data_IF_560185586722
#
_entry.id   IF_560185586722
#
_cell.length_a   1.000
_cell.length_b   1.000
_cell.length_c   1.000
_cell.angle_alpha   90.00
_cell.angle_beta   90.00
_cell.angle_gamma   90.00
#
_symmetry.space_group_name_H-M   'P 1'
#
loop_
_entity.id
_entity.type
_entity.pdbx_description
1 polymer ?
#
# COMPACT_ATOMS: atom_id res chain seq x y z
N UNK A 1 -19.34 -8.50 -33.56
CA UNK A 1 -17.74 -8.95 -33.43
C UNK A 1 -17.27 -8.33 -32.10
N UNK A 2 -17.11 -9.53 -30.95
CA UNK A 2 -16.61 -9.94 -29.80
C UNK A 2 -14.95 -9.82 -29.69
N UNK A 3 -14.50 -8.86 -29.58
CA UNK A 3 -13.16 -8.70 -28.70
C UNK A 3 -12.66 -10.18 -28.04
N UNK A 4 -12.73 -11.20 -28.43
CA UNK A 4 -11.96 -12.24 -27.50
C UNK A 4 -10.78 -11.70 -26.82
N UNK A 5 -11.15 -11.67 -25.41
CA UNK A 5 -9.10 -11.24 -24.55
C UNK A 5 -9.07 -12.33 -23.70
N UNK A 6 -7.55 -12.91 -23.88
CA UNK A 6 -7.04 -13.64 -23.00
C UNK A 6 -6.70 -13.24 -22.22
N UNK A 7 -7.57 -13.80 -20.93
CA UNK A 7 -7.32 -13.66 -19.54
C UNK A 7 -6.10 -13.99 -18.67
N UNK A 8 -5.79 -14.84 -19.23
CA UNK A 8 -4.64 -15.45 -18.15
C UNK A 8 -3.38 -14.72 -19.06
N UNK A 9 -3.28 -14.27 -19.77
CA UNK A 9 -2.56 -13.34 -20.58
C UNK A 9 -2.61 -11.85 -19.78
N UNK A 10 -3.98 -11.18 -19.45
CA UNK A 10 -4.03 -10.19 -18.66
C UNK A 10 -3.95 -10.40 -17.40
N UNK A 11 -4.12 -11.46 -16.87
CA UNK A 11 -3.67 -11.52 -15.11
C UNK A 11 -2.14 -11.25 -15.80
N UNK A 12 -1.21 -12.48 -16.05
CA UNK A 12 0.11 -12.42 -15.97
C UNK A 12 0.77 -11.03 -16.30
N UNK A 13 -0.12 -9.96 -17.14
CA UNK A 13 0.49 -8.58 -17.04
C UNK A 13 0.44 -8.01 -15.57
N UNK A 14 -0.85 -7.99 -15.12
CA UNK A 14 -1.00 -7.50 -13.77
C UNK A 14 0.06 -7.93 -12.90
N UNK A 15 0.06 -9.26 -12.72
CA UNK A 15 0.87 -9.60 -11.64
C UNK A 15 2.60 -9.08 -12.17
N UNK A 16 2.99 -9.00 -13.23
CA UNK A 16 4.37 -8.53 -13.76
C UNK A 16 4.19 -6.78 -13.14
N UNK A 17 3.38 -6.38 -13.29
CA UNK A 17 3.64 -4.83 -13.16
C UNK A 17 3.25 -4.40 -11.39
N UNK A 18 2.58 -5.70 -10.70
CA UNK A 18 2.49 -5.47 -9.17
C UNK A 18 4.00 -5.70 -8.95
N UNK A 19 4.45 -6.65 -9.34
CA UNK A 19 5.81 -7.24 -8.67
C UNK A 19 6.94 -5.98 -9.14
N UNK A 20 6.73 -4.92 -10.51
CA UNK A 20 7.43 -4.06 -10.62
C UNK A 20 7.12 -2.66 -10.17
N UNK A 21 6.31 -2.50 -9.65
CA UNK A 21 5.99 -1.67 -8.96
C UNK A 21 6.38 -1.44 -7.21
N UNK A 22 5.97 -2.77 -6.63
CA UNK A 22 6.65 -3.29 -5.70
C UNK A 22 7.99 -3.32 -5.39
N UNK A 23 9.16 -4.09 -6.48
CA UNK A 23 10.26 -3.75 -6.47
C UNK A 23 11.01 -2.29 -6.76
N UNK A 24 9.59 -1.33 -7.17
CA UNK A 24 10.51 0.27 -7.08
C UNK A 24 10.27 0.52 -5.68
N UNK A 25 9.16 0.63 -5.16
CA UNK A 25 9.07 0.83 -4.24
C UNK A 25 10.00 0.53 -2.74
N UNK A 26 10.66 -0.69 -2.98
CA UNK A 26 11.38 -1.84 -2.41
C UNK A 26 12.80 -0.93 -2.62
N UNK A 27 13.19 -0.59 -3.90
CA UNK A 27 14.44 0.49 -4.11
C UNK A 27 14.63 1.19 -3.77
N UNK A 28 13.01 2.30 -3.29
CA UNK A 28 13.18 3.75 -2.78
C UNK A 28 13.17 3.27 -1.20
N UNK A 29 13.25 2.24 -0.78
CA UNK A 29 13.05 1.95 1.03
C UNK A 29 14.63 1.67 1.21
N UNK A 30 15.48 0.80 0.10
CA UNK A 30 16.67 0.22 0.38
C UNK A 30 17.63 1.81 0.37
N UNK A 31 18.39 1.32 2.01
CA UNK A 31 19.66 1.95 2.00
C UNK A 31 19.09 3.46 2.75
N UNK A 32 18.13 3.29 3.18
CA UNK A 32 17.75 4.38 4.67
C UNK A 32 18.18 3.66 5.83
N UNK A 33 18.67 4.42 6.56
CA UNK A 33 18.97 4.19 8.08
C UNK A 33 18.00 3.62 9.14
N UNK A 34 18.54 3.31 10.21
CA UNK A 34 17.51 3.01 10.94
C UNK A 34 16.80 4.23 11.82
N UNK A 35 17.48 5.43 11.47
CA UNK A 35 16.67 6.86 12.29
C UNK A 35 16.10 7.44 11.36
N UNK A 36 15.98 7.46 10.00
CA UNK A 36 14.96 7.89 9.10
C UNK A 36 13.93 6.86 9.35
N UNK A 37 13.97 5.72 9.25
CA UNK A 37 12.97 4.30 9.34
C UNK A 37 12.07 4.56 10.73
N UNK A 38 12.59 5.02 11.86
CA UNK A 38 11.77 5.60 13.50
C UNK A 38 11.56 6.79 13.32
N UNK A 39 11.90 7.93 12.17
CA UNK A 39 11.21 9.27 11.99
C UNK A 39 10.03 9.03 11.64
N UNK A 40 9.46 8.40 10.32
CA UNK A 40 8.94 8.12 9.26
C UNK A 40 8.05 6.95 9.93
N UNK A 41 8.06 6.32 10.75
CA UNK A 41 7.13 5.45 11.81
C UNK A 41 6.31 6.14 12.64
N UNK A 42 7.08 6.94 13.18
CA UNK A 42 6.96 8.19 14.38
C UNK A 42 5.79 8.94 13.71
N UNK A 43 6.46 9.15 12.60
CA UNK A 43 5.29 10.48 11.77
C UNK A 43 4.08 9.77 11.27
N UNK A 44 3.64 8.67 10.96
CA UNK A 44 3.00 7.68 10.48
C UNK A 44 1.67 7.58 11.64
N UNK A 45 2.34 7.17 13.03
CA UNK A 45 1.90 6.81 13.86
C UNK A 45 1.14 8.14 14.08
N UNK A 46 1.48 9.28 14.23
CA UNK A 46 0.93 10.48 14.52
C UNK A 46 -0.27 11.04 13.65
N UNK A 47 -0.16 10.90 12.63
CA UNK A 47 -0.97 11.22 11.22
C UNK A 47 -2.22 9.74 11.37
N UNK A 48 -1.93 8.50 11.95
CA UNK A 48 -2.70 7.58 12.13
C UNK A 48 -4.08 8.36 13.75
N UNK A 49 -2.89 8.57 14.61
CA UNK A 49 -3.49 8.85 15.56
C UNK A 49 -4.68 10.17 15.39
N UNK A 50 -3.95 11.37 14.30
CA UNK A 50 -5.17 12.67 13.93
C UNK A 50 -6.27 11.96 13.39
N UNK A 51 -6.15 10.88 12.49
CA UNK A 51 -7.17 10.50 11.68
C UNK A 51 -7.81 9.71 12.91
N UNK A 52 -7.67 8.84 13.49
CA UNK A 52 -8.32 8.34 14.25
C UNK A 52 -9.29 9.38 15.51
N UNK A 53 -8.92 10.08 15.70
CA UNK A 53 -9.66 10.76 16.90
C UNK A 53 -10.37 11.94 15.98
N UNK A 54 -9.97 11.99 14.55
CA UNK A 54 -11.20 12.63 13.70
C UNK A 54 -12.28 11.45 13.06
N UNK A 55 -12.41 10.63 13.65
CA UNK A 55 -13.59 9.80 13.34
C UNK A 55 -14.43 9.81 14.09
N UNK A 56 -16.02 10.29 13.57
CA UNK A 56 -17.34 10.79 13.81
C UNK A 56 -17.93 9.77 14.64
N UNK A 57 -17.70 8.08 13.81
CA UNK A 57 -18.45 7.13 14.30
C UNK A 57 -17.37 6.73 14.94
N UNK A 58 -17.44 6.23 15.99
CA UNK A 58 -16.65 5.07 16.99
C UNK A 58 -16.23 4.31 16.19
N UNK A 59 -14.89 3.50 15.95
CA UNK A 59 -14.38 2.17 15.13
C UNK A 59 -15.10 1.25 16.11
N UNK A 60 -16.50 0.92 16.39
CA UNK A 60 -16.67 -0.46 16.43
C UNK A 60 -17.76 -0.99 15.43
N UNK A 61 -17.53 -2.32 14.78
CA UNK A 61 -18.13 -2.51 13.80
C UNK A 61 -17.51 -1.87 12.36
N UNK A 62 -16.45 -2.96 11.72
CA UNK A 62 -16.34 -4.17 10.88
C UNK A 62 -15.08 -4.99 11.03
N UNK A 63 -15.07 -6.03 11.11
CA UNK A 63 -14.67 -7.24 10.46
C UNK A 63 -15.32 -8.87 11.07
N UNK A 64 -16.29 -8.94 10.90
CA UNK A 64 -16.64 -10.39 10.77
C UNK A 64 -16.09 -10.71 9.49
#
# INVERSE_FOLDING_TARGET
MGTVINLRQARKRKARADKAANAAANRALHGRTKAERSAQAAQEERQNAVLRGAFRESPQEKDQ
#
